data_IF_920756945040
#
_entry.id   IF_920756945040
#
_cell.length_a   1.000
_cell.length_b   1.000
_cell.length_c   1.000
_cell.angle_alpha   90.00
_cell.angle_beta   90.00
_cell.angle_gamma   90.00
#
_symmetry.space_group_name_H-M   'P 1'
#
loop_
_entity.id
_entity.type
_entity.pdbx_description
1 polymer ?
#
# COMPACT_ATOMS: atom_id res chain seq x y z
N UNK A 1 6.49 8.55 19.18
CA UNK A 1 5.25 8.60 20.12
C UNK A 1 4.67 7.83 18.74
N UNK A 2 3.94 6.45 19.04
CA UNK A 2 2.62 6.31 17.97
C UNK A 2 1.61 6.81 18.29
N UNK A 3 0.99 7.17 17.32
CA UNK A 3 -0.27 7.72 17.50
C UNK A 3 -1.79 7.14 16.53
N UNK A 4 -2.69 6.75 17.08
CA UNK A 4 -3.78 5.74 16.93
C UNK A 4 -4.81 6.79 16.29
N UNK A 5 -5.66 6.59 15.34
CA UNK A 5 -6.87 7.49 14.82
C UNK A 5 -7.40 6.60 14.06
N UNK A 6 -8.63 6.39 14.52
CA UNK A 6 -10.33 5.62 14.11
C UNK A 6 -11.00 6.16 13.11
N UNK A 7 -11.02 6.68 11.51
CA UNK A 7 -11.83 7.08 11.02
C UNK A 7 -13.03 6.39 11.48
N UNK A 8 -13.79 7.58 10.67
CA UNK A 8 -15.32 7.29 10.57
C UNK A 8 -15.84 6.14 10.00
N UNK A 9 -14.60 5.94 8.52
CA UNK A 9 -15.74 4.64 7.86
C UNK A 9 -15.34 3.08 8.76
N UNK A 10 -14.42 3.19 10.09
CA UNK A 10 -13.50 2.16 10.38
C UNK A 10 -12.57 1.92 10.32
N UNK A 11 -11.57 2.70 9.30
CA UNK A 11 -9.92 2.68 9.44
C UNK A 11 -9.20 3.37 10.08
N UNK A 12 -8.01 2.43 10.81
CA UNK A 12 -7.14 2.53 11.31
C UNK A 12 -6.20 3.35 10.96
N UNK A 13 -5.83 4.39 11.33
CA UNK A 13 -4.60 5.04 10.95
C UNK A 13 -3.75 5.19 11.98
N UNK A 14 -2.35 4.55 12.11
CA UNK A 14 -1.20 4.34 13.21
C UNK A 14 -0.17 5.24 12.15
N UNK A 15 0.60 6.49 13.11
CA UNK A 15 1.61 7.13 12.29
C UNK A 15 2.46 6.92 13.59
N UNK A 16 4.12 6.97 13.57
CA UNK A 16 5.38 7.04 14.16
C UNK A 16 5.48 8.55 13.93
N UNK A 17 6.28 9.70 14.10
CA UNK A 17 7.25 10.44 13.78
C UNK A 17 8.66 9.79 14.80
N UNK A 18 9.56 10.29 13.52
CA UNK A 18 10.93 9.15 13.86
C UNK A 18 11.79 10.84 12.92
N UNK A 19 12.56 11.27 14.40
CA UNK A 19 12.63 12.71 13.89
C UNK A 19 14.33 13.05 13.07
N UNK A 20 15.31 11.45 12.99
CA UNK A 20 16.65 11.73 12.62
C UNK A 20 16.41 10.91 11.05
N UNK A 21 14.96 10.79 10.69
CA UNK A 21 15.01 10.44 9.25
C UNK A 21 14.49 10.67 8.52
N UNK A 22 14.65 11.24 7.08
CA UNK A 22 14.39 11.84 6.40
C UNK A 22 13.93 11.09 4.97
N UNK A 23 12.81 10.14 5.62
CA UNK A 23 12.03 9.34 4.29
C UNK A 23 10.49 9.21 5.07
N UNK A 24 9.70 8.98 4.80
CA UNK A 24 8.45 8.26 4.82
C UNK A 24 8.10 6.92 4.52
N UNK A 25 7.30 5.93 5.39
CA UNK A 25 7.01 4.50 5.08
C UNK A 25 5.15 4.72 5.07
N UNK A 26 4.46 4.72 3.79
CA UNK A 26 2.98 4.51 4.07
C UNK A 26 3.16 2.87 3.62
N UNK A 27 1.83 2.33 4.88
CA UNK A 27 1.23 0.83 4.23
C UNK A 27 -0.21 0.90 4.37
N UNK A 28 -0.58 0.42 3.84
CA UNK A 28 -1.87 -0.24 3.46
C UNK A 28 -2.17 -1.73 3.76
N UNK A 29 -3.12 -2.04 4.90
CA UNK A 29 -2.82 -3.87 5.17
C UNK A 29 -4.76 -3.89 5.18
N UNK A 30 -4.75 -4.40 4.05
CA UNK A 30 -5.97 -4.74 3.93
C UNK A 30 -6.21 -6.47 4.79
N UNK A 31 -7.29 -6.26 5.24
CA UNK A 31 -7.83 -8.02 5.66
C UNK A 31 -8.55 -9.05 4.64
N UNK A 32 -7.89 -9.62 3.68
CA UNK A 32 -8.29 -10.35 2.81
C UNK A 32 -6.66 -10.80 2.54
N UNK A 33 -6.93 -12.38 2.53
CA UNK A 33 -5.64 -13.01 1.79
C UNK A 33 -6.51 -14.43 1.39
N UNK A 34 -5.28 -15.29 1.35
CA UNK A 34 -5.73 -16.22 -0.07
C UNK A 34 -6.69 -17.32 1.03
N UNK A 35 -6.23 -17.02 2.64
CA UNK A 35 -6.95 -18.02 3.62
C UNK A 35 -8.60 -17.94 3.35
N UNK A 36 -9.06 -16.34 3.13
CA UNK A 36 -10.31 -16.32 2.77
C UNK A 36 -10.83 -16.54 1.33
N UNK A 37 -10.40 -17.13 0.28
CA UNK A 37 -10.81 -17.87 -1.16
C UNK A 37 -11.10 -18.76 -0.89
N UNK A 38 -12.36 -19.30 -1.85
CA UNK A 38 -12.88 -20.40 -2.12
C UNK A 38 -12.53 -20.98 -3.30
N UNK A 39 -12.84 -22.00 -3.93
CA UNK A 39 -12.57 -22.87 -5.22
C UNK A 39 -13.07 -21.82 -6.41
N UNK A 40 -14.02 -20.67 -6.05
CA UNK A 40 -14.35 -19.95 -7.31
C UNK A 40 -13.24 -18.09 -6.95
N UNK A 41 -12.92 -18.16 -6.01
CA UNK A 41 -12.29 -16.47 -5.43
C UNK A 41 -10.89 -17.11 -5.40
N UNK A 42 -10.34 -18.56 -6.04
CA UNK A 42 -8.97 -18.95 -5.66
C UNK A 42 -8.09 -17.86 -6.53
N UNK A 43 -7.14 -17.57 -5.84
CA UNK A 43 -5.98 -16.15 -6.49
C UNK A 43 -6.41 -15.09 -6.46
N UNK A 44 -7.76 -14.75 -5.69
CA UNK A 44 -8.51 -13.48 -6.22
C UNK A 44 -7.74 -12.34 -5.82
N UNK A 45 -6.78 -12.48 -4.33
CA UNK A 45 -5.91 -11.51 -3.46
C UNK A 45 -4.68 -11.15 -4.09
N UNK A 46 -3.88 -12.26 -4.92
CA UNK A 46 -2.97 -12.15 -5.14
C UNK A 46 -3.30 -11.24 -6.69
N UNK A 47 -4.20 -11.59 -7.37
CA UNK A 47 -4.55 -11.13 -8.50
C UNK A 47 -4.77 -9.57 -8.60
N UNK A 48 -5.44 -9.17 -7.72
CA UNK A 48 -5.91 -8.14 -7.42
C UNK A 48 -4.34 -6.95 -7.11
N UNK A 49 -3.45 -7.62 -6.04
CA UNK A 49 -2.46 -7.29 -5.72
C UNK A 49 -1.51 -6.72 -6.73
N UNK A 50 -1.83 -7.43 -8.26
CA UNK A 50 -1.10 -7.19 -9.15
C UNK A 50 -1.56 -6.43 -10.16
N UNK A 51 -2.87 -6.24 -10.33
CA UNK A 51 -3.80 -5.55 -10.85
C UNK A 51 -3.69 -3.91 -10.26
N UNK A 52 -3.40 -3.85 -9.08
CA UNK A 52 -3.41 -2.78 -8.73
C UNK A 52 -2.17 -1.56 -9.09
N UNK A 53 -1.30 -2.15 -9.96
CA UNK A 53 -0.12 -1.64 -10.56
C UNK A 53 0.10 -1.59 -11.79
N UNK A 54 -1.81 -1.87 -12.68
CA UNK A 54 -1.50 -1.93 -13.79
C UNK A 54 -2.31 -0.71 -14.60
N UNK A 55 -2.35 -0.12 -13.86
CA UNK A 55 -3.15 1.36 -14.14
C UNK A 55 -4.38 1.50 -13.32
N UNK A 56 -4.90 2.91 -13.40
CA UNK A 56 -6.36 2.92 -13.82
C UNK A 56 -7.07 3.93 -14.62
N UNK A 57 -8.15 4.68 -14.25
CA UNK A 57 -8.90 5.51 -15.37
C UNK A 57 -7.97 6.84 -15.20
N UNK A 58 -7.11 7.30 -14.73
CA UNK A 58 -6.64 8.44 -14.58
C UNK A 58 -5.18 8.18 -14.67
N UNK A 59 -4.63 7.32 -14.45
CA UNK A 59 -3.24 7.04 -14.62
C UNK A 59 -2.77 5.59 -15.31
N UNK A 60 -1.75 5.54 -16.27
CA UNK A 60 -1.33 4.11 -16.74
C UNK A 60 -0.31 3.72 -15.95
N UNK A 61 -0.16 2.44 -16.24
CA UNK A 61 0.74 1.18 -15.23
C UNK A 61 2.77 2.58 -14.75
N UNK A 62 2.72 2.93 -16.45
CA UNK A 62 3.72 3.80 -16.59
C UNK A 62 3.52 4.62 -15.56
N UNK A 63 2.49 5.64 -16.10
CA UNK A 63 2.48 6.79 -14.77
C UNK A 63 2.36 6.47 -13.17
N UNK A 64 2.24 5.37 -13.02
CA UNK A 64 2.08 4.54 -11.77
C UNK A 64 3.56 4.53 -11.39
N UNK A 65 4.37 3.99 -11.80
CA UNK A 65 5.66 3.22 -11.94
C UNK A 65 6.56 4.74 -11.57
N UNK A 66 6.60 5.60 -12.96
CA UNK A 66 7.50 6.99 -13.05
C UNK A 66 7.46 7.92 -12.04
N UNK A 67 6.26 7.97 -11.52
CA UNK A 67 5.55 8.87 -10.43
C UNK A 67 6.28 8.44 -8.70
N UNK A 68 6.48 7.14 -8.95
CA UNK A 68 7.49 6.79 -7.50
C UNK A 68 9.01 7.04 -8.10
N UNK A 69 9.43 5.94 -9.17
CA UNK A 69 10.97 6.35 -9.45
C UNK A 69 11.19 7.79 -9.86
N UNK A 70 10.43 8.66 -9.89
CA UNK A 70 10.69 9.99 -10.48
C UNK A 70 11.16 10.79 -8.95
N UNK A 71 10.53 10.46 -7.62
CA UNK A 71 11.20 10.80 -6.44
C UNK A 71 11.97 9.99 -6.03
N UNK A 72 13.09 8.87 -6.34
CA UNK A 72 13.30 7.79 -5.93
C UNK A 72 12.91 6.94 -4.83
N UNK A 73 11.61 6.88 -5.04
CA UNK A 73 10.35 6.12 -3.80
C UNK A 73 10.85 4.43 -4.17
N UNK A 74 10.27 3.61 -3.28
CA UNK A 74 10.30 2.59 -3.64
C UNK A 74 8.33 2.02 -3.06
N UNK A 75 8.31 1.35 -4.04
CA UNK A 75 6.68 0.77 -3.96
C UNK A 75 6.45 -0.99 -4.24
N UNK A 76 5.82 -1.40 -2.87
CA UNK A 76 5.85 -2.80 -3.29
C UNK A 76 4.46 -3.56 -2.35
N UNK A 77 4.60 -4.51 -3.01
CA UNK A 77 2.91 -5.34 -2.26
C UNK A 77 3.31 -6.67 -2.16
N UNK A 78 2.24 -7.40 -1.06
CA UNK A 78 2.49 -8.69 -0.61
C UNK A 78 0.91 -9.79 -0.13
N UNK A 79 0.68 -10.55 -0.61
CA UNK A 79 -0.47 -10.93 -0.46
C UNK A 79 0.06 -12.25 0.62
N UNK A 80 -0.83 -12.33 1.43
CA UNK A 80 -0.13 -13.51 2.67
C UNK A 80 -1.70 -14.35 2.86
N UNK A 81 -1.58 -15.12 3.63
CA UNK A 81 -2.94 -15.94 3.87
C UNK A 81 -4.21 -15.38 4.44
N UNK A 82 -3.65 -13.86 5.61
CA UNK A 82 -4.56 -13.42 6.27
C UNK A 82 -4.78 -11.93 6.07
N UNK A 83 -3.60 -11.20 5.28
CA UNK A 83 -3.59 -9.81 4.65
C UNK A 83 -2.88 -9.93 3.49
N UNK A 84 -3.17 -8.46 2.53
CA UNK A 84 -2.28 -7.94 1.68
C UNK A 84 -1.69 -6.76 1.75
N UNK A 85 -0.76 -6.56 1.94
CA UNK A 85 -0.33 -5.47 1.89
C UNK A 85 0.02 -4.43 1.18
N UNK A 86 -0.19 -3.22 0.89
CA UNK A 86 0.65 -2.45 0.20
C UNK A 86 1.66 -1.10 0.58
N UNK A 87 2.71 -0.98 0.33
CA UNK A 87 3.70 -0.27 1.42
C UNK A 87 4.55 0.39 -0.02
N UNK A 88 4.59 1.96 0.35
CA UNK A 88 5.54 2.72 -0.04
C UNK A 88 6.69 3.25 1.04
N UNK A 89 8.23 3.93 0.19
CA UNK A 89 8.56 4.54 0.92
C UNK A 89 9.21 5.85 -0.17
N UNK A 90 9.14 7.03 0.52
CA UNK A 90 9.92 8.23 -0.55
C UNK A 90 10.50 9.09 0.45
N UNK A 91 11.48 9.82 -0.04
CA UNK A 91 11.53 11.13 0.74
C UNK A 91 10.51 11.94 1.42
N UNK A 92 10.87 12.34 2.93
CA UNK A 92 10.47 13.24 3.01
C UNK A 92 9.53 14.74 2.77
N UNK A 93 10.05 15.21 2.19
CA UNK A 93 9.67 16.29 1.06
C UNK A 93 8.91 16.35 -0.21
N UNK A 94 8.48 15.06 -0.72
CA UNK A 94 7.42 14.37 -1.19
C UNK A 94 5.97 13.86 -0.88
N UNK A 95 6.25 14.16 0.20
CA UNK A 95 4.91 13.88 1.10
C UNK A 95 3.53 14.31 0.28
N UNK A 96 3.61 15.00 -0.63
CA UNK A 96 2.15 15.50 -0.84
C UNK A 96 1.78 15.16 -1.91
#
# INVERSE_FOLDING_TARGET
MVNKTILDNGIRVISEEIDHVRSISIGAWVEGGSRRENGLTNGMAHFIEHMLFKGTECRSAFDIASAIDSVGGVMNAATGKEMTSFYIKIPDYHLE
#
